data_IF_403078428431
#
_entry.id   IF_403078428431
#
_cell.length_a   1.000
_cell.length_b   1.000
_cell.length_c   1.000
_cell.angle_alpha   90.00
_cell.angle_beta   90.00
_cell.angle_gamma   90.00
#
_symmetry.space_group_name_H-M   'P 1'
#
loop_
_entity.id
_entity.type
_entity.pdbx_description
1 polymer ?
#
# COMPACT_ATOMS: atom_id res chain seq x y z
N UNK A 1 -17.80 -40.59 -17.03
CA UNK A 1 -17.18 -39.42 -17.76
C UNK A 1 -17.75 -38.33 -17.75
N UNK A 2 -17.01 -37.05 -16.86
CA UNK A 2 -17.84 -35.71 -16.56
C UNK A 2 -17.20 -34.52 -17.97
N UNK A 3 -18.56 -34.39 -18.57
CA UNK A 3 -18.08 -34.16 -19.08
C UNK A 3 -18.10 -32.47 -18.88
N UNK A 4 -17.28 -31.52 -18.86
CA UNK A 4 -17.02 -30.79 -18.83
C UNK A 4 -17.18 -29.08 -19.55
N UNK A 5 -18.31 -28.48 -19.24
CA UNK A 5 -19.14 -27.71 -20.30
C UNK A 5 -17.33 -26.82 -20.73
N UNK A 6 -18.06 -26.21 -21.86
CA UNK A 6 -16.98 -25.28 -22.12
C UNK A 6 -17.02 -23.84 -21.66
N UNK A 7 -15.48 -23.19 -21.48
CA UNK A 7 -15.98 -22.02 -20.66
C UNK A 7 -16.02 -21.12 -21.72
N UNK A 8 -17.23 -19.98 -21.34
CA UNK A 8 -17.32 -19.32 -22.93
C UNK A 8 -16.42 -17.87 -22.37
N UNK A 9 -16.16 -17.14 -23.49
CA UNK A 9 -15.31 -16.00 -23.98
C UNK A 9 -16.02 -15.11 -22.34
N UNK A 10 -16.69 -14.85 -21.85
CA UNK A 10 -17.45 -13.70 -20.73
C UNK A 10 -17.12 -14.47 -19.33
N UNK A 11 -16.91 -15.78 -19.40
CA UNK A 11 -16.52 -16.49 -18.13
C UNK A 11 -14.98 -16.42 -17.92
N UNK A 12 -14.30 -16.56 -19.38
CA UNK A 12 -12.89 -16.38 -19.22
C UNK A 12 -12.18 -14.70 -19.04
N UNK A 13 -13.23 -13.61 -19.23
CA UNK A 13 -13.39 -12.31 -18.65
C UNK A 13 -13.52 -11.79 -17.36
N UNK A 14 -14.21 -12.76 -16.82
CA UNK A 14 -14.81 -12.57 -15.16
C UNK A 14 -13.49 -13.59 -14.40
N UNK A 15 -13.18 -14.58 -14.98
CA UNK A 15 -11.75 -14.72 -14.12
C UNK A 15 -10.60 -14.04 -14.38
N UNK A 16 -10.31 -13.09 -14.72
CA UNK A 16 -9.26 -11.87 -15.06
C UNK A 16 -9.48 -10.72 -14.74
N UNK A 17 -10.97 -10.59 -14.19
CA UNK A 17 -11.49 -9.26 -13.76
C UNK A 17 -11.33 -8.79 -12.16
N UNK A 18 -10.62 -8.18 -11.89
CA UNK A 18 -10.24 -8.10 -10.19
C UNK A 18 -11.51 -7.40 -9.48
N UNK A 19 -12.89 -7.80 -9.97
CA UNK A 19 -13.56 -7.35 -9.33
C UNK A 19 -13.95 -7.42 -7.98
N UNK A 20 -13.59 -6.51 -6.75
CA UNK A 20 -13.12 -6.79 -5.69
C UNK A 20 -11.74 -6.68 -4.74
N UNK A 21 -11.29 -7.44 -6.11
CA UNK A 21 -9.69 -7.16 -5.27
C UNK A 21 -9.08 -6.00 -4.56
N UNK A 22 -8.38 -5.80 -3.40
CA UNK A 22 -7.67 -4.82 -3.16
C UNK A 22 -6.52 -4.55 -3.88
N UNK A 23 -5.45 -4.04 -3.18
CA UNK A 23 -4.01 -3.57 -4.42
C UNK A 23 -3.23 -3.76 -3.47
N UNK A 24 -2.34 -4.98 -3.20
CA UNK A 24 -1.03 -5.90 -2.94
C UNK A 24 -0.24 -5.10 -2.19
N UNK A 25 -0.08 -3.66 -2.57
CA UNK A 25 0.57 -2.97 -1.88
C UNK A 25 -0.22 -1.75 -0.75
N UNK A 26 -0.70 -1.08 -1.84
CA UNK A 26 -1.81 0.38 -1.23
C UNK A 26 -3.01 -0.04 -0.89
N UNK A 27 -3.66 -1.37 -0.94
CA UNK A 27 -5.49 -1.40 -0.32
C UNK A 27 -6.25 -0.69 -0.84
N UNK A 28 -5.96 0.03 -1.76
CA UNK A 28 -7.00 0.97 -2.28
C UNK A 28 -7.70 -0.39 -3.56
N UNK A 29 -9.05 -0.03 -4.17
CA UNK A 29 -9.49 -0.51 -5.18
C UNK A 29 -8.44 -0.57 -6.18
N UNK A 30 -8.52 -2.12 -6.92
CA UNK A 30 -7.42 -2.51 -7.90
C UNK A 30 -7.92 -2.09 -9.40
N UNK A 31 -6.80 -1.51 -9.86
CA UNK A 31 -7.33 -0.95 -11.31
C UNK A 31 -7.13 -1.77 -12.27
N UNK A 32 -6.89 -2.66 -12.17
CA UNK A 32 -6.40 -3.99 -13.40
C UNK A 32 -5.31 -4.36 -13.67
N UNK A 33 -4.45 -3.61 -12.83
CA UNK A 33 -2.98 -4.00 -12.96
C UNK A 33 -2.57 -5.25 -11.82
N UNK A 34 -2.10 -5.98 -13.13
CA UNK A 34 -1.83 -8.03 -12.18
C UNK A 34 -0.49 -8.04 -12.31
N UNK A 35 0.26 -8.94 -11.55
CA UNK A 35 1.78 -9.60 -11.02
C UNK A 35 1.11 -10.51 -11.57
N UNK A 36 2.37 -11.78 -12.40
CA UNK A 36 2.84 -12.58 -12.42
C UNK A 36 3.81 -13.29 -11.55
N UNK A 37 4.24 -14.46 -10.72
CA UNK A 37 5.70 -14.61 -10.58
C UNK A 37 6.24 -14.96 -11.65
N UNK A 38 7.44 -14.68 -11.89
CA UNK A 38 8.31 -15.33 -13.21
C UNK A 38 8.67 -16.86 -12.70
N UNK A 39 8.86 -17.17 -11.25
CA UNK A 39 9.28 -18.18 -10.98
C UNK A 39 8.36 -18.94 -11.10
N UNK A 40 7.90 -20.01 -12.18
CA UNK A 40 7.28 -21.23 -12.57
C UNK A 40 7.38 -22.07 -11.06
N UNK A 41 6.17 -21.83 -10.29
CA UNK A 41 6.29 -23.21 -8.96
C UNK A 41 5.14 -24.29 -9.76
N UNK A 42 5.23 -25.23 -9.56
CA UNK A 42 4.03 -26.49 -9.74
C UNK A 42 2.98 -25.94 -9.07
N UNK A 43 2.80 -25.38 -8.01
CA UNK A 43 1.66 -25.18 -7.10
C UNK A 43 1.29 -23.27 -8.14
N UNK A 44 -0.10 -23.15 -8.22
CA UNK A 44 -0.68 -22.00 -8.68
C UNK A 44 -0.68 -21.24 -7.05
N UNK A 45 0.29 -19.80 -7.31
CA UNK A 45 0.53 -18.93 -6.74
C UNK A 45 -0.60 -17.54 -7.14
N UNK A 46 -1.22 -17.66 -6.36
CA UNK A 46 -2.30 -16.36 -6.20
C UNK A 46 -2.25 -15.08 -7.06
N UNK A 47 -2.83 -15.02 -7.82
CA UNK A 47 -2.42 -13.85 -8.96
C UNK A 47 -2.61 -12.87 -7.96
N UNK A 48 -1.70 -11.30 -7.92
CA UNK A 48 -2.01 -10.16 -6.64
C UNK A 48 -1.73 -9.24 -8.01
N UNK A 49 -2.86 -7.92 -7.40
CA UNK A 49 -3.59 -6.68 -8.57
C UNK A 49 -3.04 -5.79 -7.56
N UNK A 50 -3.29 -4.33 -8.54
CA UNK A 50 -2.63 -3.10 -8.09
C UNK A 50 -3.57 -2.14 -8.35
N UNK A 51 -3.42 -1.19 -8.11
CA UNK A 51 -4.03 0.13 -8.66
C UNK A 51 -3.62 0.72 -9.22
N UNK A 52 -2.18 0.50 -9.61
CA UNK A 52 -1.08 1.94 -10.54
C UNK A 52 -0.12 1.04 -10.75
N UNK A 53 0.55 1.24 -11.95
CA UNK A 53 1.90 1.10 -12.75
C UNK A 53 2.87 1.37 -11.42
N UNK A 54 2.38 1.92 -10.85
CA UNK A 54 3.41 2.48 -9.56
C UNK A 54 3.84 1.06 -8.68
N UNK A 55 2.24 0.58 -8.20
CA UNK A 55 2.16 0.10 -6.77
C UNK A 55 2.70 -1.48 -7.37
N UNK A 56 2.46 -1.58 -8.89
CA UNK A 56 3.13 -2.97 -9.44
C UNK A 56 4.33 -3.11 -9.56
N UNK A 57 5.13 -1.94 -9.86
CA UNK A 57 6.91 -1.63 -10.19
C UNK A 57 7.28 -1.88 -8.89
N UNK A 58 7.03 -1.34 -7.90
CA UNK A 58 6.80 -1.82 -5.83
C UNK A 58 7.20 -3.35 -5.49
N UNK A 59 6.12 -3.51 -6.26
CA UNK A 59 6.20 -5.05 -5.27
C UNK A 59 6.78 -5.84 -6.34
N UNK A 60 7.14 -5.63 -7.95
CA UNK A 60 7.71 -6.25 -8.52
C UNK A 60 9.64 -6.16 -8.14
N UNK A 61 9.32 -5.24 -7.49
CA UNK A 61 11.50 -4.68 -7.21
C UNK A 61 11.02 -5.64 -5.66
N UNK A 62 9.91 -5.32 -5.12
CA UNK A 62 10.18 -6.03 -3.48
C UNK A 62 10.32 -7.55 -3.45
N UNK A 63 9.47 -8.85 -4.63
CA UNK A 63 9.33 -9.76 -4.36
C UNK A 63 10.60 -10.52 -5.53
N UNK A 64 11.75 -9.57 -5.73
CA UNK A 64 12.50 -9.66 -6.48
C UNK A 64 13.88 -9.77 -5.42
N UNK A 65 14.01 -8.59 -4.59
CA UNK A 65 14.55 -8.93 -3.38
C UNK A 65 14.12 -9.81 -2.14
N UNK A 66 13.18 -9.97 -1.44
CA UNK A 66 12.73 -10.52 -0.39
C UNK A 66 11.55 -11.04 -0.55
N UNK A 67 11.30 -12.24 -0.08
CA UNK A 67 9.78 -13.02 0.09
C UNK A 67 9.18 -12.86 1.46
N UNK A 68 9.87 -12.38 2.63
CA UNK A 68 9.55 -12.22 3.96
C UNK A 68 9.72 -11.39 4.75
N UNK A 69 8.64 -10.44 5.19
CA UNK A 69 8.37 -9.48 6.78
C UNK A 69 8.86 -7.88 5.74
N UNK A 70 8.28 -7.41 5.33
CA UNK A 70 8.03 -6.06 4.63
C UNK A 70 8.51 -5.36 6.33
N UNK A 71 10.06 -4.87 6.98
CA UNK A 71 10.53 -4.24 7.62
C UNK A 71 10.36 -2.55 6.88
N UNK A 72 10.16 -1.71 7.95
CA UNK A 72 10.14 -0.45 7.80
C UNK A 72 11.55 -0.16 6.98
N UNK A 73 11.71 0.33 5.77
CA UNK A 73 12.43 1.04 5.21
C UNK A 73 13.65 2.22 6.38
N UNK A 74 14.79 2.76 6.03
CA UNK A 74 15.15 4.07 6.96
C UNK A 74 14.39 4.97 6.46
N UNK A 75 14.16 5.69 5.15
CA UNK A 75 13.17 6.62 4.54
C UNK A 75 11.65 6.50 5.35
N UNK A 76 11.05 5.26 5.62
CA UNK A 76 9.84 4.92 5.95
C UNK A 76 10.27 5.42 8.08
N UNK A 77 11.02 5.08 8.42
CA UNK A 77 11.13 5.19 10.12
C UNK A 77 11.80 6.79 10.16
N UNK A 78 12.40 7.15 9.44
CA UNK A 78 12.61 9.10 8.79
C UNK A 78 11.56 9.72 8.89
N UNK A 79 10.19 9.15 8.22
CA UNK A 79 9.16 9.66 7.87
C UNK A 79 8.41 9.74 9.22
N UNK A 80 8.01 8.74 9.88
CA UNK A 80 7.38 8.25 11.55
C UNK A 80 8.10 9.26 12.38
N UNK A 81 9.50 9.75 12.29
CA UNK A 81 9.60 10.52 13.23
C UNK A 81 9.59 11.78 12.65
N UNK A 82 9.51 12.34 11.61
CA UNK A 82 9.23 13.65 11.29
C UNK A 82 7.41 13.57 11.15
N UNK A 83 6.57 12.68 11.29
CA UNK A 83 4.83 12.86 11.81
C UNK A 83 5.04 13.17 13.42
N UNK A 84 5.58 12.77 13.93
CA UNK A 84 5.47 12.37 15.49
C UNK A 84 5.39 14.24 16.08
N UNK A 85 5.91 15.25 15.38
CA UNK A 85 5.45 16.43 15.71
C UNK A 85 4.24 17.25 15.15
N UNK A 86 3.71 16.72 13.94
CA UNK A 86 2.36 16.91 13.90
C UNK A 86 1.12 16.31 14.59
N UNK A 87 1.64 14.94 15.07
CA UNK A 87 0.54 14.40 15.62
C UNK A 87 0.70 15.10 17.26
N UNK A 88 1.90 15.63 18.37
CA UNK A 88 1.75 16.19 19.25
C UNK A 88 1.47 17.45 19.30
N UNK A 89 1.19 18.49 18.24
CA UNK A 89 0.72 19.88 18.36
C UNK A 89 -0.91 19.00 18.12
N UNK A 90 -1.64 17.81 17.21
CA UNK A 90 -3.03 17.73 17.13
C UNK A 90 -3.25 17.17 18.79
N UNK A 91 -2.38 16.57 19.44
CA UNK A 91 -2.23 15.98 21.01
C UNK A 91 -2.88 16.78 22.57
N UNK A 92 -1.67 18.26 21.56
CA UNK A 92 -2.04 19.80 22.44
C UNK A 92 -2.88 19.98 22.73
N UNK A 93 -3.71 20.18 21.36
CA UNK A 93 -4.80 20.90 21.13
C UNK A 93 -6.45 20.06 21.84
N UNK A 94 -5.80 18.57 21.74
CA UNK A 94 -6.61 17.56 22.02
C UNK A 94 -6.73 17.36 23.68
N UNK A 95 -5.30 17.53 24.26
CA UNK A 95 -5.05 16.92 25.33
C UNK A 95 -4.87 15.81 25.58
N UNK A 96 -3.06 16.10 25.98
CA UNK A 96 -2.70 14.89 26.69
C UNK A 96 -3.50 14.03 28.04
N UNK A 97 -3.80 14.70 28.85
CA UNK A 97 -4.68 13.67 29.78
C UNK A 97 -5.38 12.61 29.47
N UNK A 98 -6.32 12.92 27.78
CA UNK A 98 -7.45 12.17 27.76
C UNK A 98 -6.52 10.59 27.08
N UNK A 99 -6.99 9.76 27.68
CA UNK A 99 -6.84 8.30 27.25
C UNK A 99 -7.19 8.26 26.11
N UNK A 100 -6.40 7.23 25.22
CA UNK A 100 -7.24 6.85 23.55
C UNK A 100 -8.57 6.51 23.41
N UNK A 101 -8.86 5.52 24.86
CA UNK A 101 -9.90 4.81 24.47
C UNK A 101 -11.32 6.46 25.04
N UNK A 102 -10.83 7.23 25.60
CA UNK A 102 -11.50 8.60 25.57
C UNK A 102 -11.59 9.49 24.98
N UNK A 103 -10.79 9.33 23.52
CA UNK A 103 -11.29 10.13 22.59
C UNK A 103 -12.64 9.89 21.32
N UNK A 104 -13.27 11.28 21.52
CA UNK A 104 -14.40 11.17 20.58
C UNK A 104 -13.78 10.60 18.94
N UNK A 105 -14.77 10.03 18.52
CA UNK A 105 -14.55 9.71 16.56
C UNK A 105 -14.17 10.45 15.79
N UNK A 106 -14.38 12.15 16.12
CA UNK A 106 -13.78 12.95 15.54
C UNK A 106 -12.91 13.04 16.08
N UNK A 107 -12.10 12.96 16.76
CA UNK A 107 -10.69 13.18 17.53
C UNK A 107 -10.06 12.03 16.74
N UNK A 108 -10.29 11.12 17.07
CA UNK A 108 -9.12 9.40 16.47
C UNK A 108 -9.16 9.53 14.75
N UNK A 109 -10.30 10.11 14.44
CA UNK A 109 -10.44 9.99 12.76
C UNK A 109 -9.13 11.34 12.49
N UNK A 110 -8.97 12.23 13.60
CA UNK A 110 -8.57 13.88 13.15
C UNK A 110 -7.06 13.20 13.54
N UNK A 111 -6.60 12.52 14.27
CA UNK A 111 -5.50 11.85 14.64
C UNK A 111 -4.87 10.86 13.22
N UNK A 112 -5.78 10.08 12.80
CA UNK A 112 -5.12 9.16 11.90
C UNK A 112 -5.08 9.64 10.61
N UNK A 113 -5.94 10.72 10.19
CA UNK A 113 -5.69 11.55 9.05
C UNK A 113 -4.12 12.37 9.30
N UNK A 114 -4.50 12.57 9.94
CA UNK A 114 -2.98 13.72 10.48
C UNK A 114 -2.09 13.03 10.48
N UNK A 115 -1.77 11.74 11.13
CA UNK A 115 -0.66 10.74 11.08
C UNK A 115 -0.15 10.24 9.42
N UNK A 116 -1.17 9.96 9.07
CA UNK A 116 -1.33 9.56 7.31
C UNK A 116 -0.90 10.38 6.35
N UNK A 117 -1.25 11.89 6.48
CA UNK A 117 -0.97 12.87 6.03
C UNK A 117 0.82 13.66 6.02
N UNK A 118 1.04 13.27 6.97
CA UNK A 118 2.47 13.71 8.08
C UNK A 118 3.23 12.72 7.25
N UNK A 119 2.93 11.59 6.98
CA UNK A 119 3.84 10.54 6.96
C UNK A 119 3.85 10.70 5.50
N UNK A 120 3.09 10.80 4.68
CA UNK A 120 2.88 10.75 3.02
C UNK A 120 3.82 12.16 2.84
N UNK A 121 3.98 13.14 2.73
CA UNK A 121 4.17 14.65 3.17
C UNK A 121 5.51 14.61 3.34
N UNK A 122 6.29 13.67 4.49
CA UNK A 122 7.77 13.28 4.56
C UNK A 122 8.24 12.54 3.90
N UNK A 123 7.44 11.47 3.36
CA UNK A 123 8.11 10.41 2.33
C UNK A 123 8.20 10.98 1.09
N UNK A 124 7.34 12.10 0.72
CA UNK A 124 7.37 13.19 -0.58
C UNK A 124 8.99 13.98 -0.16
N UNK A 125 9.20 14.53 0.49
CA UNK A 125 10.30 15.20 1.00
C UNK A 125 11.48 14.61 0.75
N UNK A 126 11.84 13.27 1.65
CA UNK A 126 12.72 12.25 1.36
C UNK A 126 13.00 12.12 -0.18
N UNK A 127 11.69 11.45 -1.01
CA UNK A 127 11.94 10.88 -2.16
C UNK A 127 12.65 12.20 -3.44
N UNK A 128 11.83 13.45 -3.12
CA UNK A 128 12.44 14.36 -3.40
C UNK A 128 13.91 14.88 -3.47
N UNK A 129 14.21 14.63 -2.04
CA UNK A 129 16.16 14.86 -1.71
C UNK A 129 16.65 13.32 -2.35
N UNK A 130 15.91 12.68 -2.32
CA UNK A 130 16.70 11.41 -2.85
C UNK A 130 17.01 11.41 -4.62
N UNK A 131 15.84 12.42 -4.91
CA UNK A 131 16.11 12.54 -6.45
C UNK A 131 17.52 12.74 -7.38
N UNK A 132 17.97 11.87 -8.23
CA UNK A 132 19.54 12.35 -8.72
C UNK A 132 18.89 13.28 -9.54
N UNK A 133 19.95 14.58 -9.91
CA UNK A 133 20.05 15.84 -10.16
C UNK A 133 20.13 15.14 -11.83
N UNK A 134 19.32 15.42 -12.70
CA UNK A 134 19.00 14.88 -14.42
C UNK A 134 19.81 16.06 -14.75
N UNK A 135 21.27 15.53 -15.69
CA UNK A 135 22.00 16.25 -16.30
C UNK A 135 20.83 16.75 -17.36
N UNK A 136 20.95 17.95 -17.71
CA UNK A 136 19.97 18.45 -19.12
C UNK A 136 21.19 18.61 -20.48
#
# INVERSE_FOLDING_TARGET
MTTSTPITAEDRRRLWHPRGTLCAVCRQPSRGFGWFDPVRSKRPRPSVWFCSMSCQGYWTRLARERVAMVDLTDDERAAIAATMKRVALLMDEIGWATSLGGLSEAQVRALIEESVEGFREAMSDIAKANAPEVPF
#
